data_IF_814285883394
#
_entry.id   IF_814285883394
#
_cell.length_a   1.000
_cell.length_b   1.000
_cell.length_c   1.000
_cell.angle_alpha   90.00
_cell.angle_beta   90.00
_cell.angle_gamma   90.00
#
_symmetry.space_group_name_H-M   'P 1'
#
loop_
_entity.id
_entity.type
_entity.pdbx_description
1 polymer ?
#
# COMPACT_ATOMS: atom_id res chain seq x y z
N UNK A 1 -63.88 -16.49 15.08
CA UNK A 1 -63.27 -15.39 14.03
C UNK A 1 -61.99 -15.12 14.19
N UNK A 2 -60.67 -15.63 13.92
CA UNK A 2 -59.38 -15.57 14.26
C UNK A 2 -58.60 -14.71 13.31
N UNK A 3 -58.23 -13.87 13.82
CA UNK A 3 -57.73 -12.69 13.37
C UNK A 3 -56.09 -13.37 13.41
N UNK A 4 -55.57 -13.33 12.40
CA UNK A 4 -54.14 -13.74 12.26
C UNK A 4 -53.38 -11.73 11.72
N UNK A 5 -52.06 -11.78 13.03
CA UNK A 5 -51.57 -10.93 12.89
C UNK A 5 -50.46 -10.88 12.03
N UNK A 6 -50.15 -10.48 10.81
CA UNK A 6 -48.84 -10.58 10.27
C UNK A 6 -48.22 -9.54 10.81
N UNK A 7 -47.16 -9.85 11.77
CA UNK A 7 -45.96 -8.48 11.90
C UNK A 7 -45.00 -8.87 10.99
N UNK A 8 -45.31 -8.00 10.11
CA UNK A 8 -43.88 -7.27 8.98
C UNK A 8 -43.14 -6.80 9.77
N UNK A 9 -41.96 -7.33 10.33
CA UNK A 9 -40.87 -6.97 10.57
C UNK A 9 -40.13 -6.63 9.09
N UNK A 10 -40.40 -4.87 9.39
CA UNK A 10 -39.45 -4.20 7.89
C UNK A 10 -38.11 -4.63 9.17
N UNK A 11 -36.96 -5.45 8.32
CA UNK A 11 -35.55 -5.25 8.81
C UNK A 11 -35.38 -4.71 7.55
N UNK A 12 -35.29 -2.76 8.44
CA UNK A 12 -34.31 -1.96 7.42
C UNK A 12 -32.70 -2.51 7.85
N UNK A 13 -32.79 -3.05 6.11
CA UNK A 13 -31.06 -3.48 6.13
C UNK A 13 -30.24 -1.99 6.18
N UNK A 14 -29.16 -1.76 6.76
CA UNK A 14 -29.09 -0.74 6.99
C UNK A 14 -28.75 0.00 5.19
N UNK A 15 -28.60 0.75 4.49
CA UNK A 15 -27.62 0.54 3.03
C UNK A 15 -26.59 1.14 3.40
N UNK A 16 -26.12 -0.17 3.71
CA UNK A 16 -24.26 0.23 3.83
C UNK A 16 -23.88 0.89 2.86
N UNK A 17 -23.66 1.61 3.04
CA UNK A 17 -22.42 2.58 2.34
C UNK A 17 -21.51 2.14 2.15
N UNK A 18 -20.62 1.38 1.27
CA UNK A 18 -19.55 1.15 1.26
C UNK A 18 -18.28 0.93 1.98
N UNK A 19 -17.77 0.56 3.06
CA UNK A 19 -16.25 0.72 3.55
C UNK A 19 -15.76 1.65 3.10
N UNK A 20 -14.84 2.56 3.47
CA UNK A 20 -14.18 3.75 2.69
C UNK A 20 -12.86 3.74 3.50
N UNK A 21 -11.48 4.24 3.12
CA UNK A 21 -10.69 4.30 3.99
C UNK A 21 -10.58 5.26 5.33
N UNK A 22 -11.51 6.42 4.84
CA UNK A 22 -11.42 7.36 5.87
C UNK A 22 -12.85 7.43 6.91
N UNK A 23 -13.45 5.79 6.89
CA UNK A 23 -14.07 5.47 7.86
C UNK A 23 -13.05 5.06 9.00
N UNK A 24 -11.60 5.25 9.30
CA UNK A 24 -11.04 4.21 9.79
C UNK A 24 -10.12 5.28 10.32
N UNK A 25 -10.13 6.14 11.58
CA UNK A 25 -9.84 6.50 12.60
C UNK A 25 -8.07 6.00 12.59
N UNK A 26 -7.32 5.37 12.26
CA UNK A 26 -6.09 4.93 12.15
C UNK A 26 -5.61 5.01 10.65
N UNK A 27 -6.30 5.90 9.94
CA UNK A 27 -6.16 6.08 8.57
C UNK A 27 -4.74 6.92 8.84
N UNK A 28 -3.29 6.98 7.84
CA UNK A 28 -2.23 8.12 8.26
C UNK A 28 -2.37 8.64 6.88
N UNK A 29 -1.83 7.63 5.85
CA UNK A 29 -1.92 7.96 4.47
C UNK A 29 -2.89 7.20 3.42
N UNK A 30 -3.85 7.90 2.30
CA UNK A 30 -4.27 7.16 1.28
C UNK A 30 -4.19 7.93 0.09
N UNK A 31 -3.38 7.50 -1.04
CA UNK A 31 -3.53 7.65 -2.33
C UNK A 31 -4.33 7.29 -3.35
N UNK A 32 -5.41 7.81 -3.11
CA UNK A 32 -6.67 7.22 -3.79
C UNK A 32 -6.60 7.25 -5.35
N UNK A 33 -7.32 6.11 -5.88
CA UNK A 33 -6.95 5.38 -7.49
C UNK A 33 -7.79 6.98 -8.04
N UNK A 34 -6.86 7.35 -9.30
CA UNK A 34 -7.78 8.45 -9.76
C UNK A 34 -8.20 10.18 -9.35
N UNK A 35 -8.20 10.02 -7.64
CA UNK A 35 -7.76 11.42 -7.04
C UNK A 35 -6.64 11.90 -6.48
N UNK A 36 -6.91 13.45 -6.88
CA UNK A 36 -5.66 13.68 -6.10
C UNK A 36 -4.65 14.02 -6.85
N UNK A 37 -4.39 13.65 -8.37
CA UNK A 37 -3.25 13.26 -9.56
C UNK A 37 -2.99 14.68 -9.80
N UNK A 38 -2.27 15.08 -9.73
CA UNK A 38 -1.89 16.86 -10.71
C UNK A 38 -0.59 16.32 -12.01
N UNK A 39 -0.78 16.60 -13.34
CA UNK A 39 -0.14 16.17 -14.07
C UNK A 39 0.93 17.42 -14.73
N UNK A 40 1.68 16.71 -14.87
CA UNK A 40 3.03 17.71 -15.48
C UNK A 40 3.35 16.90 -17.60
N UNK A 41 1.95 17.35 -18.51
CA UNK A 41 2.21 16.71 -19.30
C UNK A 41 1.21 15.08 -19.60
N UNK A 42 2.56 14.01 -19.33
CA UNK A 42 1.84 12.90 -19.31
C UNK A 42 1.89 12.13 -17.83
N UNK A 43 2.33 12.78 -17.27
CA UNK A 43 3.63 12.39 -15.98
C UNK A 43 3.02 13.08 -15.04
N UNK A 44 3.10 12.39 -13.93
CA UNK A 44 2.86 12.95 -12.29
C UNK A 44 3.53 13.55 -11.45
N UNK A 45 3.44 14.76 -11.17
CA UNK A 45 4.35 16.07 -10.65
C UNK A 45 3.57 15.76 -9.32
N UNK A 46 1.92 15.39 -9.22
CA UNK A 46 1.94 15.18 -7.21
C UNK A 46 0.90 13.93 -7.51
N UNK A 47 0.64 13.39 -5.97
CA UNK A 47 -0.24 12.71 -5.72
C UNK A 47 -1.11 13.13 -4.27
N UNK A 48 -1.94 13.80 -4.42
CA UNK A 48 -2.36 14.28 -2.87
C UNK A 48 -2.71 12.98 -2.06
N UNK A 49 -2.92 13.00 -0.70
CA UNK A 49 -3.01 12.38 0.21
C UNK A 49 -4.61 12.90 0.74
N UNK A 50 -5.61 11.76 0.51
CA UNK A 50 -6.87 11.83 0.32
C UNK A 50 -7.02 11.72 2.47
N UNK A 51 -6.34 11.06 2.76
CA UNK A 51 -6.40 11.63 4.27
C UNK A 51 -6.72 13.29 4.94
N UNK A 52 -6.56 12.69 5.94
CA UNK A 52 -6.46 14.29 6.96
C UNK A 52 -5.08 14.82 7.33
N UNK A 53 -4.37 13.95 7.14
CA UNK A 53 -2.85 14.07 7.64
C UNK A 53 -2.09 14.99 6.44
N UNK A 54 -2.23 15.38 5.55
CA UNK A 54 -1.35 15.84 4.51
C UNK A 54 -0.23 15.30 3.97
N UNK A 55 -0.17 14.36 3.79
CA UNK A 55 1.18 13.24 3.18
C UNK A 55 1.19 13.20 1.74
N UNK A 56 1.47 14.90 1.30
CA UNK A 56 0.96 14.99 -0.45
C UNK A 56 2.54 14.45 -1.08
N UNK A 57 2.21 13.52 -2.26
CA UNK A 57 3.47 12.74 -2.41
C UNK A 57 4.04 14.02 -4.12
N UNK A 58 4.81 14.16 -4.06
CA UNK A 58 5.55 15.25 -5.10
C UNK A 58 6.83 15.00 -5.94
N UNK A 59 6.79 14.92 -7.02
CA UNK A 59 8.11 15.02 -7.94
C UNK A 59 8.73 16.51 -8.38
N UNK A 60 9.32 17.38 -8.30
CA UNK A 60 9.42 18.55 -9.08
C UNK A 60 10.36 18.21 -10.32
N UNK A 61 11.07 16.80 -10.29
CA UNK A 61 12.39 17.21 -11.67
C UNK A 61 11.10 16.16 -13.07
N UNK A 62 10.88 16.62 -14.10
CA UNK A 62 10.30 16.16 -14.90
C UNK A 62 10.49 14.79 -15.32
N UNK A 63 11.74 14.28 -15.29
CA UNK A 63 12.69 13.17 -16.20
C UNK A 63 12.26 12.07 -14.87
N UNK A 64 11.94 12.29 -13.60
CA UNK A 64 11.93 11.03 -12.95
C UNK A 64 10.33 11.02 -12.39
N UNK A 65 9.21 11.94 -12.64
CA UNK A 65 7.97 12.05 -12.81
C UNK A 65 7.42 10.61 -13.27
N UNK A 66 6.49 9.92 -12.39
CA UNK A 66 6.22 8.57 -13.02
C UNK A 66 4.94 8.60 -14.30
N UNK A 67 4.40 7.86 -14.76
CA UNK A 67 3.98 8.27 -16.22
C UNK A 67 2.59 7.81 -15.67
N UNK A 68 1.47 8.68 -16.44
CA UNK A 68 -0.08 8.90 -15.58
C UNK A 68 -0.65 7.92 -17.06
N UNK A 69 -1.72 7.29 -16.92
CA UNK A 69 -2.30 6.69 -17.66
C UNK A 69 -3.90 5.93 -17.33
N UNK A 70 -5.30 5.86 -17.57
CA UNK A 70 -5.85 5.19 -17.11
C UNK A 70 -5.99 5.02 -15.38
N UNK A 71 -5.75 6.40 -14.65
CA UNK A 71 -5.89 5.67 -13.21
C UNK A 71 -4.89 4.97 -12.66
N UNK A 72 -3.44 4.83 -13.68
CA UNK A 72 -2.34 3.90 -13.08
C UNK A 72 -1.21 4.75 -13.07
N UNK A 73 0.03 4.71 -12.34
CA UNK A 73 1.29 5.26 -12.28
C UNK A 73 1.92 4.31 -12.99
N UNK A 74 2.88 5.03 -13.62
CA UNK A 74 3.64 3.68 -14.12
C UNK A 74 5.16 4.04 -13.93
N UNK A 75 6.10 3.54 -13.00
CA UNK A 75 7.07 3.68 -12.64
C UNK A 75 8.43 3.16 -13.33
N UNK A 76 9.43 3.64 -14.05
CA UNK A 76 10.65 2.81 -14.35
C UNK A 76 11.67 3.02 -13.72
N UNK A 77 11.93 2.17 -13.06
CA UNK A 77 13.47 2.31 -12.37
C UNK A 77 14.49 2.93 -13.37
N UNK A 78 14.89 2.68 -14.54
CA UNK A 78 16.04 3.70 -15.46
C UNK A 78 15.64 4.88 -15.25
N UNK A 79 14.66 5.55 -15.27
CA UNK A 79 14.68 6.81 -15.16
C UNK A 79 14.16 7.53 -13.61
N UNK A 80 14.50 6.44 -12.43
CA UNK A 80 14.37 6.85 -11.14
C UNK A 80 13.21 7.33 -11.27
N UNK A 81 12.06 7.13 -11.73
CA UNK A 81 10.31 7.38 -11.11
C UNK A 81 10.57 7.24 -9.69
N UNK A 82 10.15 8.46 -8.73
CA UNK A 82 9.76 8.74 -7.69
C UNK A 82 8.79 9.70 -7.28
N UNK A 83 7.98 9.50 -6.17
CA UNK A 83 7.30 10.73 -5.60
C UNK A 83 7.43 10.42 -4.06
N UNK A 84 7.74 11.94 -3.56
CA UNK A 84 7.64 12.50 -2.40
C UNK A 84 7.16 12.93 -1.41
N UNK A 85 6.93 12.89 -0.18
CA UNK A 85 6.48 13.64 0.64
C UNK A 85 7.49 14.39 1.72
N UNK A 86 6.54 15.82 1.91
CA UNK A 86 7.91 16.78 2.93
C UNK A 86 7.77 16.17 4.25
N UNK A 87 6.81 15.51 4.78
CA UNK A 87 6.85 14.84 5.97
C UNK A 87 6.72 13.06 6.12
N UNK A 88 7.37 12.80 7.04
CA UNK A 88 8.05 11.64 7.64
C UNK A 88 6.78 10.75 7.81
N UNK A 89 6.05 9.75 7.23
CA UNK A 89 4.94 8.29 7.78
C UNK A 89 5.91 7.67 8.96
N UNK A 90 5.16 7.80 9.92
CA UNK A 90 6.18 6.77 11.21
C UNK A 90 5.21 6.00 11.85
N UNK A 91 5.43 4.53 11.81
CA UNK A 91 4.48 3.59 11.79
C UNK A 91 5.44 2.79 13.00
N UNK A 92 4.95 3.31 14.50
CA UNK A 92 5.96 2.72 15.47
C UNK A 92 5.20 1.43 16.12
N UNK A 93 4.31 1.40 15.49
CA UNK A 93 3.85 -0.18 16.66
C UNK A 93 2.97 -0.75 15.32
N UNK A 94 1.53 -1.58 15.67
CA UNK A 94 0.88 -2.52 14.78
C UNK A 94 0.64 -1.46 13.28
N UNK A 95 0.49 -2.03 12.26
CA UNK A 95 0.19 -1.18 10.68
C UNK A 95 -0.48 -2.07 10.08
N UNK A 96 -0.94 -1.64 8.57
CA UNK A 96 -1.72 -2.11 7.78
C UNK A 96 -1.33 -1.16 6.59
N UNK A 97 -1.00 -2.44 5.93
CA UNK A 97 -0.71 -1.16 4.49
C UNK A 97 -1.11 -2.22 3.05
N UNK A 98 -1.82 -1.08 2.38
CA UNK A 98 -3.29 -1.95 1.15
C UNK A 98 -2.45 -1.35 -0.07
N UNK A 99 -1.55 -2.30 -0.77
CA UNK A 99 -1.33 -1.68 -2.37
C UNK A 99 -2.29 -2.18 -3.66
N UNK A 100 -2.65 -2.04 -4.66
CA UNK A 100 -3.15 -2.26 -5.51
C UNK A 100 -1.84 -1.55 -6.66
N UNK A 101 -1.14 -3.11 -7.38
CA UNK A 101 0.28 -2.90 -7.57
C UNK A 101 0.31 -3.33 -8.40
N UNK A 102 1.13 -3.62 -9.51
CA UNK A 102 2.23 -4.83 -10.51
C UNK A 102 3.52 -4.75 -10.87
N UNK A 103 3.86 -5.62 -10.50
CA UNK A 103 5.26 -5.18 -10.82
C UNK A 103 5.90 -6.17 -12.28
N UNK A 104 6.94 -5.81 -12.34
CA UNK A 104 7.57 -6.30 -14.32
C UNK A 104 9.01 -6.89 -13.65
N UNK A 105 9.15 -6.53 -12.31
CA UNK A 105 10.80 -6.68 -12.05
C UNK A 105 11.29 -7.58 -10.69
N UNK A 106 11.87 -8.79 -10.29
CA UNK A 106 12.70 -9.66 -9.34
C UNK A 106 13.21 -8.70 -8.05
N UNK A 107 13.26 -7.21 -8.30
CA UNK A 107 14.15 -6.28 -7.59
C UNK A 107 13.42 -4.89 -7.68
N UNK A 108 13.18 -4.11 -6.59
CA UNK A 108 12.66 -2.50 -6.67
C UNK A 108 11.72 -2.22 -5.52
N UNK A 109 11.92 -0.98 -4.76
CA UNK A 109 11.24 -0.64 -3.32
C UNK A 109 9.85 -0.12 -4.09
N UNK A 110 8.90 -0.38 -3.75
CA UNK A 110 8.15 0.54 -3.78
C UNK A 110 7.57 1.40 -2.77
N UNK A 111 7.50 1.39 -1.27
CA UNK A 111 7.72 2.42 0.14
C UNK A 111 9.02 2.20 0.18
N UNK A 112 9.32 3.24 1.07
CA UNK A 112 10.75 3.53 1.40
C UNK A 112 11.34 5.16 1.92
N UNK A 113 12.08 4.81 2.88
CA UNK A 113 12.55 6.14 3.34
C UNK A 113 13.92 6.65 2.81
N UNK A 114 13.65 7.85 2.26
CA UNK A 114 14.40 8.40 1.53
C UNK A 114 15.57 8.62 1.74
N UNK A 115 15.80 9.36 3.31
CA UNK A 115 16.65 9.56 3.86
C UNK A 115 17.83 8.35 3.93
N UNK A 116 16.94 6.79 4.41
CA UNK A 116 17.81 5.80 5.21
C UNK A 116 17.89 4.36 3.83
N UNK A 117 18.88 4.08 3.54
CA UNK A 117 18.61 2.41 2.98
C UNK A 117 18.36 1.80 3.69
N UNK A 118 18.32 1.43 5.01
CA UNK A 118 17.45 0.83 5.79
C UNK A 118 16.47 0.51 6.44
N UNK A 119 15.53 1.17 5.22
CA UNK A 119 13.79 1.44 5.75
C UNK A 119 13.12 1.40 3.95
N UNK A 120 12.73 0.18 4.39
CA UNK A 120 11.86 0.10 2.61
C UNK A 120 11.38 -1.46 2.89
N UNK A 121 9.88 -1.22 1.73
CA UNK A 121 9.48 -2.13 1.21
C UNK A 121 9.54 -2.81 -0.24
N UNK A 122 10.17 -3.48 -0.23
CA UNK A 122 10.63 -4.00 -1.88
C UNK A 122 10.18 -5.48 -2.45
N UNK A 123 10.00 -5.35 -3.73
CA UNK A 123 10.00 -6.98 -4.37
C UNK A 123 11.54 -7.71 -4.22
N UNK A 124 11.38 -8.70 -3.85
CA UNK A 124 12.81 -9.30 -4.04
C UNK A 124 12.80 -10.83 -4.42
N UNK A 125 13.64 -11.64 -4.52
CA UNK A 125 14.17 -13.22 -4.89
C UNK A 125 14.77 -13.50 -6.77
N UNK A 126 14.46 -14.49 -7.19
CA UNK A 126 15.23 -14.46 -7.99
C UNK A 126 13.72 -14.78 -8.94
N UNK A 127 12.22 -15.12 -8.54
CA UNK A 127 11.24 -15.38 -9.16
C UNK A 127 9.94 -14.11 -9.11
N UNK A 128 10.41 -13.06 -8.40
CA UNK A 128 9.51 -12.22 -7.42
C UNK A 128 8.58 -12.55 -7.14
N UNK A 129 9.10 -13.76 -6.31
CA UNK A 129 7.87 -14.43 -4.86
C UNK A 129 7.75 -13.95 -3.36
N UNK A 130 8.55 -12.72 -3.07
CA UNK A 130 9.02 -12.32 -2.18
C UNK A 130 8.65 -10.65 -1.81
N UNK A 131 8.50 -10.33 -0.76
CA UNK A 131 8.46 -8.98 -0.18
C UNK A 131 9.87 -9.02 0.66
N UNK A 132 10.69 -8.17 0.60
CA UNK A 132 12.04 -7.57 1.65
C UNK A 132 11.38 -6.34 2.21
N UNK A 133 11.46 -6.59 3.66
CA UNK A 133 10.99 -5.05 4.26
C UNK A 133 12.43 -4.93 5.52
N UNK A 134 12.79 -3.72 5.96
CA UNK A 134 13.84 -3.80 6.20
C UNK A 134 13.10 -2.46 7.46
N UNK A 135 12.79 -2.27 9.05
CA UNK A 135 12.38 -1.01 9.58
C UNK A 135 12.91 -1.39 10.62
N UNK A 136 13.36 -0.01 11.14
CA UNK A 136 14.52 0.72 12.31
C UNK A 136 15.58 -0.04 12.07
N UNK A 137 16.44 0.07 11.10
CA UNK A 137 18.19 -0.01 10.39
C UNK A 137 17.94 -1.43 11.15
N UNK A 138 16.85 -2.84 10.97
CA UNK A 138 17.08 -4.31 11.40
C UNK A 138 17.51 -4.83 10.00
N UNK A 139 17.68 -6.50 10.46
CA UNK A 139 18.23 -7.17 9.35
C UNK A 139 16.76 -6.92 8.87
N UNK A 140 17.23 -7.63 7.04
CA UNK A 140 15.86 -7.30 6.02
C UNK A 140 15.44 -8.76 6.40
N UNK A 141 13.72 -8.11 6.65
CA UNK A 141 12.96 -9.32 7.02
C UNK A 141 12.19 -9.76 5.25
N UNK A 142 11.98 -11.10 5.32
CA UNK A 142 11.36 -11.50 4.50
C UNK A 142 9.85 -12.20 4.76
N UNK A 143 9.15 -11.79 3.48
CA UNK A 143 7.37 -12.36 3.67
C UNK A 143 7.54 -13.10 1.91
N UNK A 144 7.94 -14.17 2.33
CA UNK A 144 7.50 -14.90 1.09
C UNK A 144 6.04 -15.72 0.52
N UNK A 145 5.77 -15.66 -0.49
CA UNK A 145 4.89 -16.41 -1.32
C UNK A 145 4.87 -17.34 -0.96
N UNK A 146 3.61 -18.68 -1.05
CA UNK A 146 3.23 -19.54 -0.42
C UNK A 146 3.32 -20.92 -1.81
N UNK A 147 3.07 -19.88 -3.18
CA UNK A 147 3.54 -20.33 -4.08
C UNK A 147 3.67 -19.12 -5.36
N UNK A 148 3.47 -19.31 -6.56
CA UNK A 148 3.36 -18.34 -7.67
C UNK A 148 4.21 -17.24 -7.64
N UNK A 149 3.99 -16.03 -8.23
CA UNK A 149 4.93 -14.96 -8.45
C UNK A 149 4.04 -13.66 -8.23
N UNK A 150 4.66 -12.70 -7.93
CA UNK A 150 4.17 -10.96 -7.86
C UNK A 150 3.69 -10.69 -9.37
N UNK A 151 2.28 -10.02 -9.20
CA UNK A 151 2.25 -9.60 -11.16
C UNK A 151 1.25 -8.48 -10.49
N UNK A 152 -0.18 -8.64 -11.52
CA UNK A 152 -1.09 -7.76 -11.27
C UNK A 152 -2.23 -7.82 -10.20
N UNK A 153 -1.79 -7.54 -9.10
CA UNK A 153 -1.91 -7.93 -7.64
C UNK A 153 -2.38 -7.29 -6.84
N UNK A 154 -3.58 -6.83 -6.11
CA UNK A 154 -3.38 -6.73 -4.69
C UNK A 154 -2.79 -7.17 -3.29
N UNK A 155 -2.19 -6.66 -2.33
CA UNK A 155 -1.65 -7.05 -1.23
C UNK A 155 -1.54 -5.97 0.04
N UNK A 156 -1.74 -6.82 1.04
CA UNK A 156 -1.90 -6.39 1.77
C UNK A 156 -0.88 -6.92 3.21
N UNK A 157 -0.28 -5.94 3.45
CA UNK A 157 0.99 -6.06 4.62
C UNK A 157 0.34 -5.58 6.27
N UNK A 158 0.73 -6.87 7.44
CA UNK A 158 0.27 -6.18 8.42
C UNK A 158 0.89 -6.51 9.01
N UNK A 159 1.11 -5.75 10.27
CA UNK A 159 2.30 -5.91 11.43
C UNK A 159 1.24 -5.83 12.56
N UNK A 160 1.08 -6.72 13.38
CA UNK A 160 0.44 -7.24 14.76
C UNK A 160 1.28 -7.78 15.91
N UNK A 161 0.97 -7.10 17.22
CA UNK A 161 2.10 -7.71 18.21
C UNK A 161 3.44 -7.95 17.45
N UNK A 162 4.18 -7.31 16.38
CA UNK A 162 5.45 -7.44 15.82
C UNK A 162 5.34 -8.53 14.76
N UNK A 163 3.89 -9.26 14.73
CA UNK A 163 4.47 -10.12 14.01
C UNK A 163 3.87 -9.73 12.20
N UNK A 164 4.59 -10.10 11.33
CA UNK A 164 4.25 -9.93 10.01
C UNK A 164 3.68 -10.71 9.22
N UNK A 165 2.79 -10.29 8.91
CA UNK A 165 1.69 -11.27 7.92
C UNK A 165 1.15 -10.19 6.12
N UNK A 166 1.51 -11.28 5.68
CA UNK A 166 1.27 -10.65 3.77
C UNK A 166 0.08 -11.58 3.56
N UNK A 167 -0.67 -10.73 2.45
CA UNK A 167 -2.05 -10.82 2.07
C UNK A 167 -1.63 -10.68 0.35
N UNK A 168 -2.05 -11.83 -0.34
CA UNK A 168 -1.89 -11.39 -1.33
C UNK A 168 -3.41 -12.36 -2.20
N UNK A 169 -4.48 -10.84 -3.11
CA UNK A 169 -5.00 -11.28 -4.03
C UNK A 169 -6.61 -11.16 -2.70
N UNK A 170 -6.18 -11.40 -1.27
CA UNK A 170 -6.99 -11.48 -0.27
C UNK A 170 -6.63 -12.80 0.77
N UNK A 171 -5.49 -13.59 -0.09
CA UNK A 171 -5.10 -14.70 0.91
C UNK A 171 -4.05 -14.47 2.01
N UNK A 172 -4.07 -14.76 2.98
CA UNK A 172 -2.90 -15.06 3.53
C UNK A 172 -1.53 -15.95 3.40
N UNK A 173 -0.16 -15.33 3.36
CA UNK A 173 0.63 -15.94 3.39
C UNK A 173 1.26 -16.78 4.21
N UNK A 174 1.32 -17.87 3.73
CA UNK A 174 1.70 -18.80 5.68
C UNK A 174 3.33 -19.07 5.34
N UNK A 175 4.14 -19.24 4.63
CA UNK A 175 5.19 -20.10 4.05
C UNK A 175 6.45 -18.64 4.95
N UNK A 176 6.25 -17.54 5.84
CA UNK A 176 7.23 -16.64 6.39
C UNK A 176 6.27 -15.63 6.97
N UNK A 177 6.12 -16.01 8.43
CA UNK A 177 5.19 -14.76 9.11
C UNK A 177 6.49 -14.44 10.04
N UNK A 178 7.41 -13.69 10.02
CA UNK A 178 8.50 -13.20 10.97
C UNK A 178 7.93 -12.04 11.77
N UNK A 179 8.81 -11.86 13.36
CA UNK A 179 8.72 -11.04 14.11
C UNK A 179 9.44 -9.67 13.77
N UNK A 180 9.30 -8.88 13.76
CA UNK A 180 9.76 -7.62 13.62
C UNK A 180 9.27 -6.28 14.02
N UNK A 181 9.87 -5.59 15.13
CA UNK A 181 9.87 -4.45 15.75
C UNK A 181 10.28 -3.14 15.40
N UNK A 182 10.00 -2.03 16.13
CA UNK A 182 10.47 -1.36 15.93
C UNK A 182 10.05 -0.17 14.69
N UNK A 183 10.34 1.11 14.65
CA UNK A 183 9.80 2.62 13.83
C UNK A 183 9.52 2.06 12.28
N UNK A 184 8.72 1.90 11.34
CA UNK A 184 8.83 1.77 9.99
C UNK A 184 8.59 3.06 9.78
N UNK A 185 9.73 4.28 8.54
CA UNK A 185 9.30 5.06 8.03
C UNK A 185 10.10 5.05 6.87
N UNK A 186 8.29 5.49 6.01
CA UNK A 186 7.86 5.86 4.74
C UNK A 186 7.89 7.31 4.40
N UNK A 187 8.56 7.94 2.93
CA UNK A 187 8.73 8.94 3.12
C UNK A 187 8.52 8.80 1.21
N UNK A 188 9.23 7.82 0.63
CA UNK A 188 9.26 7.94 -0.61
C UNK A 188 8.66 6.60 -1.49
N UNK A 189 8.14 6.50 -2.74
CA UNK A 189 7.06 5.78 -3.42
C UNK A 189 7.87 5.63 -4.51
N UNK A 190 8.18 4.08 -4.97
CA UNK A 190 9.28 3.89 -6.35
C UNK A 190 10.20 3.48 -5.97
N UNK A 191 11.41 4.21 -5.43
CA UNK A 191 12.57 4.30 -4.92
C UNK A 191 13.07 4.15 -3.98
N UNK A 192 14.44 3.87 -3.23
CA UNK A 192 15.17 3.79 -2.05
C UNK A 192 15.94 4.40 -1.86
N UNK A 193 16.03 5.37 -1.12
CA UNK A 193 17.28 6.76 -1.13
C UNK A 193 17.83 6.92 -2.18
N UNK A 194 17.40 8.01 -2.52
CA UNK A 194 18.30 8.50 -3.88
C UNK A 194 19.00 8.26 -4.70
N UNK A 195 18.39 7.05 -5.77
CA UNK A 195 19.22 6.58 -6.69
C UNK A 195 19.55 4.87 -6.83
N UNK A 196 18.87 4.68 -5.68
CA UNK A 196 18.62 3.18 -5.91
C UNK A 196 17.70 2.15 -5.62
N UNK A 197 17.90 0.90 -5.97
CA UNK A 197 16.27 0.01 -6.37
C UNK A 197 15.10 0.68 -6.39
N UNK A 198 14.97 1.19 -7.65
CA UNK A 198 13.92 1.64 -8.12
C UNK A 198 12.97 0.58 -8.59
N UNK A 199 11.69 1.22 -8.43
CA UNK A 199 10.91 -0.15 -9.08
C UNK A 199 10.60 0.21 -10.19
N UNK A 200 10.06 -1.05 -11.00
CA UNK A 200 9.69 -1.05 -12.39
C UNK A 200 8.37 -2.02 -11.90
N UNK A 201 7.20 -1.25 -12.30
CA UNK A 201 5.86 -1.78 -12.87
C UNK A 201 4.80 -0.19 -11.96
N UNK A 202 3.61 -0.76 -12.11
CA UNK A 202 2.45 0.14 -11.38
C UNK A 202 1.80 0.38 -10.57
N UNK A 203 1.47 0.89 -9.72
CA UNK A 203 0.53 1.66 -8.49
C UNK A 203 -0.43 2.13 -9.15
N UNK A 204 -1.48 1.36 -8.67
CA UNK A 204 -2.98 2.41 -8.60
C UNK A 204 -3.44 3.26 -7.44
N UNK A 205 -3.31 2.59 -6.48
CA UNK A 205 -3.99 3.22 -4.59
C UNK A 205 -2.81 2.53 -3.60
N UNK A 206 -2.70 3.38 -3.19
CA UNK A 206 -2.14 2.78 -1.51
C UNK A 206 -2.88 3.40 -0.58
N UNK A 207 -2.87 2.59 0.71
CA UNK A 207 -3.63 3.29 1.97
C UNK A 207 -2.38 2.02 3.05
N UNK A 208 -2.38 3.62 3.98
CA UNK A 208 -1.35 3.35 5.02
C UNK A 208 -2.34 3.64 6.06
N UNK A 209 -2.13 2.65 7.17
CA UNK A 209 -2.45 2.67 9.19
C UNK A 209 -1.77 2.07 9.98
N UNK A 210 -2.25 3.17 10.84
CA UNK A 210 -1.04 2.87 12.02
C UNK A 210 -1.68 1.56 13.01
N UNK A 211 -2.57 1.14 12.50
CA UNK A 211 -3.11 -0.15 13.36
C UNK A 211 -3.40 -1.38 12.45
N UNK A 212 -3.69 -2.60 13.29
CA UNK A 212 -4.02 -3.96 12.58
C UNK A 212 -5.12 -4.67 12.87
N UNK A 213 -6.21 -4.91 12.12
CA UNK A 213 -6.87 -5.60 13.03
C UNK A 213 -7.53 -6.92 11.30
N UNK A 214 -8.40 -7.88 11.58
CA UNK A 214 -8.70 -8.48 10.80
C UNK A 214 -9.92 -7.89 9.84
N UNK A 215 -11.04 -7.47 10.50
CA UNK A 215 -12.22 -6.24 9.88
C UNK A 215 -11.40 -5.55 8.66
N UNK A 216 -10.48 -4.87 9.66
CA UNK A 216 -9.36 -3.90 8.71
C UNK A 216 -8.60 -4.10 7.47
N UNK A 217 -8.19 -5.68 7.90
CA UNK A 217 -7.28 -6.72 6.50
C UNK A 217 -8.44 -7.18 5.30
N UNK A 218 -9.66 -7.19 5.72
CA UNK A 218 -10.89 -7.58 5.04
C UNK A 218 -11.52 -6.46 4.36
N UNK A 219 -11.42 -5.30 4.73
CA UNK A 219 -12.15 -4.12 4.07
C UNK A 219 -11.14 -3.59 3.03
N UNK A 220 -9.52 -3.67 3.33
CA UNK A 220 -8.55 -3.08 2.63
C UNK A 220 -8.90 -4.10 1.43
N UNK A 221 -8.68 -5.55 1.33
CA UNK A 221 -8.70 -6.55 0.41
C UNK A 221 -9.90 -6.21 -0.97
N UNK A 222 -11.54 -5.94 0.22
CA UNK A 222 -12.55 -6.27 -0.93
C UNK A 222 -12.42 -4.88 -1.49
N UNK A 223 -11.79 -3.39 -1.19
CA UNK A 223 -11.51 -2.35 -1.91
C UNK A 223 -10.24 -2.66 -2.87
N UNK A 224 -9.90 -3.30 -2.53
CA UNK A 224 -8.57 -2.85 -3.65
C UNK A 224 -8.71 -3.93 -4.64
N UNK A 225 -9.39 -5.18 -4.40
CA UNK A 225 -10.01 -6.11 -5.30
C UNK A 225 -11.17 -5.21 -6.47
N UNK A 226 -11.34 -4.45 -6.16
CA UNK A 226 -12.23 -3.90 -7.10
C UNK A 226 -11.68 -2.81 -8.45
N UNK A 227 -10.43 -2.54 -8.36
CA UNK A 227 -9.37 -1.23 -9.04
C UNK A 227 -8.90 -2.23 -9.82
#
# INVERSE_FOLDING_TARGET
MLALKLGLSLVSTPILGGWSPDDETSLVAWYQNRVGITLNGSDVSAWADSSSNSYDMLQATDTEQPAYSGGVLTFVSADKNNLQTAGQISLAADFTLGLRINTSTTNGSFLADNTSANEFFKYSGATSNRIALKIAGSVATNLDLDSGTFGDDYIVITRLSDVLTLYKNGVAQTGTTPTLAGTSLIDIIGLRRIDSNGFDGTIKEIQIYSSSSADLTANINDRLSTL
#
